data_IF_452037942979
#
_entry.id   IF_452037942979
#
_cell.length_a   1.000
_cell.length_b   1.000
_cell.length_c   1.000
_cell.angle_alpha   90.00
_cell.angle_beta   90.00
_cell.angle_gamma   90.00
#
_symmetry.space_group_name_H-M   'P 1'
#
loop_
_entity.id
_entity.type
_entity.pdbx_description
1 polymer ?
#
# COMPACT_ATOMS: atom_id res chain seq x y z
N UNK A 1 -13.28 -18.84 16.54
CA UNK A 1 -12.95 -18.29 17.82
C UNK A 1 -11.52 -17.82 17.48
N UNK A 2 -11.55 -16.58 17.95
CA UNK A 2 -10.03 -15.78 17.67
C UNK A 2 -9.01 -16.10 18.74
N UNK A 3 -8.33 -17.03 17.86
CA UNK A 3 -7.36 -17.43 19.06
C UNK A 3 -6.06 -15.96 19.24
N UNK A 4 -6.23 -15.99 20.36
CA UNK A 4 -5.40 -14.53 20.96
C UNK A 4 -4.30 -15.21 22.06
N UNK A 5 -3.03 -14.83 21.72
CA UNK A 5 -1.67 -15.45 21.85
C UNK A 5 -1.26 -14.52 23.44
N UNK A 6 -0.50 -15.47 23.83
CA UNK A 6 -0.14 -14.49 25.51
C UNK A 6 1.16 -13.88 24.63
N UNK A 7 1.23 -12.13 25.71
CA UNK A 7 2.03 -11.39 24.95
C UNK A 7 1.50 -10.44 23.60
N UNK A 8 0.46 -11.05 23.44
CA UNK A 8 0.10 -10.46 22.08
C UNK A 8 -0.78 -8.83 22.59
N UNK A 9 -0.62 -7.34 21.08
CA UNK A 9 -1.59 -6.41 21.46
C UNK A 9 -2.99 -7.12 21.99
N UNK A 10 -3.59 -7.99 21.60
CA UNK A 10 -4.73 -7.93 21.84
C UNK A 10 -5.17 -8.74 22.96
N UNK A 11 -3.92 -9.38 24.02
CA UNK A 11 -4.51 -10.06 25.20
C UNK A 11 -4.32 -8.84 26.41
N UNK A 12 -2.88 -7.73 25.98
CA UNK A 12 -3.73 -6.59 27.04
C UNK A 12 -4.58 -5.53 26.60
N UNK A 13 -5.02 -5.83 25.43
CA UNK A 13 -6.14 -4.80 24.94
C UNK A 13 -7.26 -5.46 25.88
N UNK A 14 -7.40 -6.81 24.99
CA UNK A 14 -8.91 -7.59 25.55
C UNK A 14 -8.76 -7.22 27.67
N UNK A 15 -7.20 -7.38 28.21
CA UNK A 15 -7.18 -7.10 29.64
C UNK A 15 -7.97 -6.22 29.98
N UNK A 16 -7.18 -4.37 29.45
CA UNK A 16 -7.82 -3.22 29.34
C UNK A 16 -9.72 -3.67 29.19
N UNK A 17 -10.31 -4.12 28.54
CA UNK A 17 -11.99 -4.30 29.19
C UNK A 17 -12.21 -5.46 29.06
N UNK A 18 -11.85 -5.76 30.77
CA UNK A 18 -11.97 -6.63 31.44
C UNK A 18 -12.50 -7.86 30.78
N UNK A 19 -12.18 -8.71 29.80
CA UNK A 19 -12.24 -9.55 28.58
C UNK A 19 -13.33 -9.23 27.89
N UNK A 20 -13.70 -8.46 27.72
CA UNK A 20 -15.07 -7.84 26.98
C UNK A 20 -14.48 -7.59 25.29
N UNK A 21 -15.22 -8.79 24.83
CA UNK A 21 -14.72 -8.87 23.10
C UNK A 21 -15.11 -7.71 22.39
N UNK A 22 -16.60 -7.35 22.73
CA UNK A 22 -17.32 -6.52 22.05
C UNK A 22 -17.00 -4.77 22.13
N UNK A 23 -16.55 -4.51 23.80
CA UNK A 23 -15.91 -3.25 23.93
C UNK A 23 -14.36 -3.21 23.56
N UNK A 24 -13.79 -4.46 23.68
CA UNK A 24 -12.43 -4.25 22.87
C UNK A 24 -12.89 -3.82 21.27
N UNK A 25 -13.87 -4.79 20.67
CA UNK A 25 -13.56 -4.08 19.30
C UNK A 25 -14.28 -2.71 19.20
N UNK A 26 -14.97 -1.74 20.28
CA UNK A 26 -15.54 -0.93 19.90
C UNK A 26 -14.42 0.16 20.16
N UNK A 27 -13.50 -0.06 20.90
CA UNK A 27 -12.50 0.73 21.64
C UNK A 27 -11.41 0.99 20.16
N UNK A 28 -11.39 0.08 19.87
CA UNK A 28 -9.90 -0.14 18.81
C UNK A 28 -10.79 0.15 17.24
N UNK A 29 -12.31 -0.01 17.13
CA UNK A 29 -12.07 0.85 16.19
C UNK A 29 -12.57 2.35 16.38
N UNK A 30 -12.85 2.75 17.19
CA UNK A 30 -12.99 4.42 17.67
C UNK A 30 -11.29 5.01 17.58
N UNK A 31 -10.53 3.97 18.45
CA UNK A 31 -8.68 4.42 17.90
C UNK A 31 -8.54 5.02 16.47
N UNK A 32 -8.59 3.30 15.85
CA UNK A 32 -8.79 3.01 14.83
C UNK A 32 -9.11 4.58 13.61
N UNK A 33 -10.13 5.15 13.59
CA UNK A 33 -10.85 5.90 13.52
C UNK A 33 -10.39 7.22 13.58
N UNK A 34 -9.95 7.45 14.80
CA UNK A 34 -9.20 8.62 15.25
C UNK A 34 -7.68 8.69 14.67
N UNK A 35 -7.08 7.77 14.75
CA UNK A 35 -5.65 7.81 14.45
C UNK A 35 -4.61 6.85 13.68
N UNK A 36 -5.75 5.75 12.84
CA UNK A 36 -5.00 4.94 12.31
C UNK A 36 -3.73 3.95 12.64
N UNK A 37 -3.55 3.33 12.27
CA UNK A 37 -2.70 2.32 12.75
C UNK A 37 -1.02 2.88 13.24
N UNK A 38 -0.55 3.90 12.52
CA UNK A 38 0.81 4.36 12.97
C UNK A 38 0.85 4.85 14.32
N UNK A 39 -0.28 5.87 14.72
CA UNK A 39 -0.26 6.25 15.82
C UNK A 39 -0.62 5.47 17.33
N UNK A 40 -1.67 4.75 16.95
CA UNK A 40 -2.17 3.54 17.86
C UNK A 40 -0.69 2.31 17.97
N UNK A 41 -0.10 2.28 17.11
CA UNK A 41 1.51 1.34 17.01
C UNK A 41 2.52 2.21 18.13
N UNK A 42 2.24 3.64 18.60
CA UNK A 42 3.38 4.39 19.19
C UNK A 42 2.47 4.65 20.55
N UNK A 43 1.01 4.68 20.92
CA UNK A 43 0.52 4.45 22.57
C UNK A 43 0.72 3.23 22.62
N UNK A 44 0.30 2.20 22.28
CA UNK A 44 0.78 1.21 22.53
C UNK A 44 1.90 0.10 22.50
N UNK A 45 2.84 0.78 22.03
CA UNK A 45 4.39 0.27 22.10
C UNK A 45 4.57 -1.35 21.16
N UNK A 46 3.80 -0.80 20.40
CA UNK A 46 3.67 -2.06 19.09
C UNK A 46 3.87 -1.83 17.98
N UNK A 47 4.50 -2.51 16.96
CA UNK A 47 4.57 -2.33 15.57
C UNK A 47 3.44 -2.27 15.03
N UNK A 48 3.72 -1.41 13.61
CA UNK A 48 1.77 -1.06 13.22
C UNK A 48 1.29 -1.98 12.73
N UNK A 49 2.61 -2.83 12.01
CA UNK A 49 1.87 -4.39 11.23
C UNK A 49 1.20 -5.12 12.39
N UNK A 50 1.99 -4.94 13.82
CA UNK A 50 0.72 -5.81 14.42
C UNK A 50 -0.19 -5.26 14.65
N UNK A 51 -0.51 -3.97 15.00
CA UNK A 51 -1.91 -3.33 15.09
C UNK A 51 -2.74 -3.47 14.04
N UNK A 52 -2.10 -3.62 12.87
CA UNK A 52 -3.23 -3.59 11.38
C UNK A 52 -3.61 -5.16 11.17
N UNK A 53 -2.92 -6.38 11.65
CA UNK A 53 -3.19 -7.59 11.51
C UNK A 53 -4.46 -8.17 13.04
N UNK A 54 -4.24 -7.52 13.84
CA UNK A 54 -4.90 -7.82 15.12
C UNK A 54 -6.08 -6.90 14.50
N UNK A 55 -6.51 -6.06 14.35
CA UNK A 55 -7.53 -4.91 13.80
C UNK A 55 -8.38 -6.11 12.73
N UNK A 56 -7.65 -6.57 12.17
CA UNK A 56 -8.24 -7.45 10.70
C UNK A 56 -8.65 -8.54 11.37
N UNK A 57 -7.65 -9.41 12.53
CA UNK A 57 -8.36 -10.39 12.91
C UNK A 57 -10.09 -10.35 13.89
N UNK A 58 -9.85 -8.84 14.49
CA UNK A 58 -11.12 -9.18 15.23
C UNK A 58 -12.50 -8.50 14.05
N UNK A 59 -12.82 -8.58 12.64
CA UNK A 59 -13.22 -7.60 11.96
C UNK A 59 -13.66 -6.42 12.01
N UNK A 60 -12.74 -6.04 12.52
CA UNK A 60 -12.80 -3.94 12.37
C UNK A 60 -12.35 -3.97 10.88
N UNK A 61 -13.19 -2.98 9.99
CA UNK A 61 -13.05 -2.47 9.01
C UNK A 61 -11.66 -1.34 8.85
N UNK A 62 -10.98 -1.72 8.52
CA UNK A 62 -9.62 -0.85 8.23
C UNK A 62 -10.18 -0.60 6.75
N UNK A 63 -9.76 0.73 6.70
CA UNK A 63 -9.37 1.27 5.52
C UNK A 63 -8.28 1.11 4.49
N UNK A 64 -8.72 -0.03 3.33
CA UNK A 64 -8.07 0.31 2.52
C UNK A 64 -6.67 1.04 1.91
N UNK A 65 -5.56 0.94 2.16
CA UNK A 65 -4.06 1.46 2.50
C UNK A 65 -4.82 1.90 0.62
N UNK A 66 -4.87 3.22 0.63
CA UNK A 66 -5.14 4.05 -0.56
C UNK A 66 -4.80 3.44 -2.01
N UNK A 67 -3.79 2.74 -1.73
CA UNK A 67 -2.78 2.04 -2.70
C UNK A 67 -3.52 0.87 -3.17
N UNK A 68 -4.46 -0.24 -2.42
CA UNK A 68 -5.11 -0.91 -2.10
C UNK A 68 -6.84 -1.41 -3.38
N UNK A 69 -7.32 0.10 -3.51
CA UNK A 69 -8.67 0.51 -3.94
C UNK A 69 -7.87 0.98 -5.38
N UNK A 70 -7.20 0.68 -6.04
CA UNK A 70 -5.89 0.64 -7.23
C UNK A 70 -6.06 -0.49 -7.75
N UNK A 71 -7.18 -1.47 -8.01
CA UNK A 71 -7.31 -2.46 -8.44
C UNK A 71 -7.25 -2.58 -9.58
N UNK A 72 -6.81 -1.49 -10.52
CA UNK A 72 -5.79 -1.60 -11.91
C UNK A 72 -4.80 -0.33 -11.04
N UNK A 73 -3.59 -0.92 -10.49
CA UNK A 73 -2.50 0.03 -9.72
C UNK A 73 -2.74 1.59 -11.09
N UNK A 74 -2.15 2.19 -10.90
CA UNK A 74 -1.28 3.79 -11.35
C UNK A 74 -0.91 3.30 -12.47
N UNK A 75 0.06 2.59 -12.35
CA UNK A 75 0.83 1.98 -13.73
C UNK A 75 -0.51 1.42 -15.16
N UNK A 76 -1.28 0.31 -14.61
CA UNK A 76 -2.13 -0.42 -15.69
C UNK A 76 -3.04 1.30 -15.86
N UNK A 77 -4.01 1.72 -14.76
CA UNK A 77 -4.36 3.44 -15.66
C UNK A 77 -3.19 3.90 -16.72
N UNK A 78 -2.34 4.45 -16.43
CA UNK A 78 -1.66 4.85 -17.03
C UNK A 78 -1.06 4.31 -18.08
N UNK A 79 -0.82 3.36 -18.38
CA UNK A 79 -0.78 2.09 -19.46
C UNK A 79 -1.52 2.08 -20.69
N UNK A 80 -3.11 2.20 -19.93
CA UNK A 80 -4.06 1.98 -20.83
C UNK A 80 -4.10 3.66 -21.28
N UNK A 81 -4.27 4.43 -21.13
CA UNK A 81 -4.18 5.80 -21.42
C UNK A 81 -3.10 5.72 -22.44
N UNK A 82 -1.74 5.70 -22.46
CA UNK A 82 -0.84 5.08 -23.07
C UNK A 82 -1.07 4.32 -24.82
N UNK A 83 -2.20 3.78 -24.67
CA UNK A 83 -1.97 2.62 -25.68
C UNK A 83 -1.65 1.53 -24.65
N UNK A 84 -0.94 1.42 -24.07
CA UNK A 84 -0.13 -0.59 -23.41
C UNK A 84 1.33 -0.09 -23.47
N UNK A 85 2.19 -1.24 -22.96
CA UNK A 85 3.25 -1.22 -22.84
C UNK A 85 4.24 -0.96 -23.94
N UNK A 86 3.36 -1.46 -25.16
CA UNK A 86 4.32 -1.41 -26.76
C UNK A 86 4.42 -0.22 -26.97
N UNK A 87 3.57 1.10 -27.13
CA UNK A 87 2.88 2.21 -26.94
C UNK A 87 4.02 2.86 -26.33
N UNK A 88 4.37 2.57 -25.03
CA UNK A 88 5.14 2.80 -24.34
C UNK A 88 6.70 3.00 -24.35
N UNK A 89 7.10 1.64 -25.15
CA UNK A 89 7.89 1.33 -25.70
C UNK A 89 8.54 2.39 -26.85
N UNK A 90 7.45 2.44 -27.74
CA UNK A 90 7.75 3.22 -28.79
C UNK A 90 8.02 4.99 -28.58
N UNK A 91 7.72 5.33 -27.30
CA UNK A 91 7.37 6.43 -27.15
C UNK A 91 8.65 7.38 -26.91
N UNK A 92 9.27 8.12 -27.61
CA UNK A 92 10.50 8.78 -27.39
C UNK A 92 10.21 10.63 -26.80
N UNK A 93 10.88 10.53 -25.68
CA UNK A 93 10.87 12.12 -25.21
C UNK A 93 11.40 12.25 -23.39
N UNK A 94 11.38 12.65 -22.49
CA UNK A 94 11.14 12.67 -21.45
C UNK A 94 11.04 11.75 -20.45
N UNK A 95 11.41 10.82 -19.03
CA UNK A 95 10.81 10.04 -18.16
C UNK A 95 9.89 10.77 -17.60
N UNK A 96 9.80 11.96 -17.39
CA UNK A 96 9.34 12.98 -16.59
C UNK A 96 7.50 13.25 -17.28
N UNK A 97 8.17 13.64 -18.64
CA UNK A 97 6.61 14.20 -19.07
C UNK A 97 5.44 12.97 -19.16
N UNK A 98 6.21 11.84 -19.88
CA UNK A 98 5.77 10.69 -19.78
C UNK A 98 4.70 10.09 -19.09
N UNK A 99 5.62 10.25 -17.53
CA UNK A 99 5.11 9.86 -16.30
C UNK A 99 3.71 10.92 -15.92
N UNK A 100 3.72 11.96 -16.29
CA UNK A 100 3.09 13.04 -15.97
C UNK A 100 1.80 12.75 -16.39
N UNK A 101 2.24 12.38 -17.53
CA UNK A 101 0.64 11.72 -18.63
C UNK A 101 -0.10 10.45 -17.89
N UNK A 102 0.80 9.54 -17.77
CA UNK A 102 0.16 8.66 -17.07
C UNK A 102 -0.48 8.66 -15.60
N UNK A 103 -0.28 9.71 -14.93
CA UNK A 103 -0.81 10.10 -13.52
C UNK A 103 0.09 9.99 -12.24
N UNK A 104 1.32 9.63 -12.52
CA UNK A 104 2.35 8.61 -11.70
C UNK A 104 3.81 9.47 -11.95
N UNK A 105 4.65 9.28 -10.74
CA UNK A 105 6.16 9.47 -10.51
C UNK A 105 6.96 9.37 -11.09
N UNK A 106 7.63 10.15 -12.36
CA UNK A 106 8.89 9.42 -13.03
C UNK A 106 9.78 8.23 -12.16
N UNK A 107 10.31 8.04 -10.99
CA UNK A 107 10.58 6.98 -10.09
C UNK A 107 9.83 5.37 -10.06
N UNK A 108 8.49 6.03 -10.08
CA UNK A 108 7.85 4.63 -10.40
C UNK A 108 7.76 3.84 -11.63
N UNK A 109 7.74 5.10 -12.85
CA UNK A 109 7.74 4.36 -14.16
C UNK A 109 8.75 3.73 -14.42
N UNK A 110 10.29 4.39 -14.05
CA UNK A 110 11.69 3.92 -14.17
C UNK A 110 11.71 2.66 -13.57
N UNK A 111 11.33 1.81 -11.67
CA UNK A 111 11.48 1.01 -10.89
C UNK A 111 10.49 -0.13 -11.73
N UNK A 112 9.55 0.52 -12.56
CA UNK A 112 8.57 -0.42 -12.88
C UNK A 112 9.05 -0.93 -14.42
N UNK A 113 9.51 -0.32 -15.23
CA UNK A 113 10.66 -0.69 -16.72
C UNK A 113 11.95 -1.58 -16.09
N UNK A 114 12.42 -1.09 -14.94
CA UNK A 114 13.84 -1.79 -14.64
C UNK A 114 13.37 -3.36 -13.78
N UNK A 115 12.05 -3.28 -13.44
CA UNK A 115 11.50 -4.79 -13.03
C UNK A 115 11.32 -5.83 -14.31
N UNK A 116 11.06 -5.04 -15.29
CA UNK A 116 10.85 -6.15 -16.70
C UNK A 116 11.42 -5.83 -17.34
N UNK A 117 12.86 -5.55 -16.85
CA UNK A 117 13.98 -5.90 -17.82
C UNK A 117 13.97 -4.30 -19.18
N UNK A 118 13.95 -3.38 -18.95
CA UNK A 118 14.10 -2.62 -19.46
C UNK A 118 15.09 -1.05 -18.64
N UNK A 119 15.56 -0.83 -19.80
CA UNK A 119 16.32 0.44 -19.16
C UNK A 119 16.33 1.49 -20.09
N UNK A 120 16.67 2.71 -19.52
CA UNK A 120 15.94 3.87 -20.53
C UNK A 120 17.52 4.14 -21.34
N UNK A 121 17.31 4.04 -22.39
CA UNK A 121 18.62 4.37 -23.26
C UNK A 121 18.17 6.39 -23.39
N UNK A 122 19.60 7.07 -23.32
CA UNK A 122 20.26 8.11 -23.36
C UNK A 122 20.42 8.58 -24.97
N UNK A 123 20.53 7.92 -26.07
CA UNK A 123 20.56 8.03 -26.89
C UNK A 123 19.08 7.93 -27.69
N UNK A 124 18.62 6.74 -27.56
CA UNK A 124 17.24 7.05 -28.26
C UNK A 124 15.88 7.53 -27.54
N UNK A 125 16.61 8.23 -26.72
CA UNK A 125 15.25 9.05 -25.69
C UNK A 125 14.30 7.91 -25.53
N UNK A 126 14.07 6.49 -25.35
CA UNK A 126 13.25 5.25 -25.08
C UNK A 126 13.74 4.06 -24.58
N UNK A 127 11.95 3.38 -24.01
CA UNK A 127 13.40 2.32 -23.16
C UNK A 127 13.44 1.26 -24.45
N UNK A 128 14.61 0.08 -24.10
CA UNK A 128 14.90 -0.33 -24.40
C UNK A 128 15.51 -1.75 -23.65
N UNK A 129 15.02 -3.01 -24.36
CA UNK A 129 15.43 -3.86 -23.46
C UNK A 129 16.98 -3.97 -22.46
N UNK A 130 17.07 -4.40 -21.40
CA UNK A 130 18.19 -4.33 -20.38
C UNK A 130 18.71 -6.04 -21.00
N UNK A 131 20.40 -5.72 -21.68
CA UNK A 131 20.74 -6.87 -21.95
C UNK A 131 21.71 -7.05 -20.63
#
# INVERSE_FOLDING_TARGET
>A
MVEIKEGSFLKLALEECNNDLEALKERLSKEYNKHGTTKMAKVWGYHPKTIWKSLKKLGIKIKEKGWQECHETRMKKGLKEIGGIEALLKFRGETRDIAAKMGISPRYLNVFMWRHGYRRSKKEKRWVKAN
#
